data_IF_667598476173
#
_entry.id   IF_667598476173
#
_cell.length_a   1.000
_cell.length_b   1.000
_cell.length_c   1.000
_cell.angle_alpha   90.00
_cell.angle_beta   90.00
_cell.angle_gamma   90.00
#
_symmetry.space_group_name_H-M   'P 1'
#
loop_
_entity.id
_entity.type
_entity.pdbx_description
1 polymer ?
#
# COMPACT_ATOMS: atom_id res chain seq x y z
N UNK A 1 -7.07 8.87 -72.10
CA UNK A 1 -5.77 9.99 -71.77
C UNK A 1 -4.53 8.68 -71.52
N UNK A 2 -3.66 8.98 -72.03
CA UNK A 2 -3.13 8.66 -73.58
C UNK A 2 -1.97 7.41 -73.18
N UNK A 3 -1.83 6.35 -74.17
CA UNK A 3 -0.49 5.37 -74.32
C UNK A 3 0.73 5.89 -74.75
N UNK A 4 1.25 5.45 -73.71
CA UNK A 4 2.93 5.80 -74.13
C UNK A 4 3.49 4.80 -75.18
N UNK A 5 4.13 5.23 -76.06
CA UNK A 5 4.97 5.21 -77.07
C UNK A 5 6.15 4.12 -76.86
N UNK A 6 6.38 2.46 -77.45
CA UNK A 6 7.25 2.58 -77.20
C UNK A 6 8.36 2.61 -78.53
N UNK A 7 9.70 2.88 -77.80
CA UNK A 7 10.54 3.37 -78.82
C UNK A 7 11.28 2.16 -79.88
N UNK A 8 10.79 2.12 -81.30
CA UNK A 8 11.47 1.50 -82.08
C UNK A 8 12.98 1.39 -82.16
N UNK A 9 13.27 -0.36 -81.66
CA UNK A 9 14.71 -0.64 -82.09
C UNK A 9 15.15 -0.25 -83.58
N UNK A 10 16.09 0.33 -84.08
CA UNK A 10 16.75 0.72 -85.22
C UNK A 10 17.43 -0.73 -85.81
N UNK A 11 17.28 -1.16 -87.19
CA UNK A 11 17.87 -2.24 -87.54
C UNK A 11 19.55 -1.81 -88.25
N UNK A 12 19.57 -3.16 -87.18
CA UNK A 12 21.12 -3.52 -87.04
C UNK A 12 21.72 -3.49 -88.47
N UNK A 13 22.41 -2.57 -89.33
CA UNK A 13 22.73 -2.94 -90.76
C UNK A 13 24.38 -3.91 -90.57
N UNK A 14 24.77 -5.10 -91.07
CA UNK A 14 25.39 -6.28 -91.12
C UNK A 14 27.03 -5.11 -91.76
N UNK A 15 28.02 -5.07 -90.36
CA UNK A 15 28.85 -4.70 -90.62
C UNK A 15 29.78 -6.02 -91.07
N UNK A 16 31.22 -5.46 -91.97
CA UNK A 16 32.07 -6.54 -92.36
C UNK A 16 32.49 -7.04 -91.21
N UNK A 17 32.60 -8.64 -91.39
CA UNK A 17 33.13 -9.29 -90.21
C UNK A 17 34.77 -9.06 -90.19
N UNK A 18 34.96 -8.54 -89.64
CA UNK A 18 36.63 -8.70 -89.40
C UNK A 18 37.02 -9.82 -88.84
N UNK A 19 38.08 -10.49 -89.22
CA UNK A 19 38.54 -11.81 -88.10
C UNK A 19 39.42 -11.46 -87.04
N UNK A 20 39.37 -11.74 -86.37
CA UNK A 20 40.54 -11.39 -85.08
C UNK A 20 41.82 -11.67 -85.34
N UNK A 21 42.45 -10.84 -85.09
CA UNK A 21 43.81 -10.97 -85.63
C UNK A 21 44.46 -12.21 -84.26
N UNK A 22 45.44 -13.05 -84.37
CA UNK A 22 46.00 -13.92 -83.45
C UNK A 22 46.27 -13.31 -82.10
N UNK A 23 47.04 -12.03 -82.47
CA UNK A 23 47.21 -11.13 -81.20
C UNK A 23 46.46 -10.67 -80.95
N UNK A 24 45.10 -10.35 -81.00
CA UNK A 24 44.36 -9.51 -80.25
C UNK A 24 42.97 -11.02 -79.29
N UNK A 25 43.07 -12.00 -80.16
CA UNK A 25 42.90 -13.23 -79.00
C UNK A 25 43.65 -13.57 -78.08
N UNK A 26 44.65 -13.53 -78.46
CA UNK A 26 46.30 -13.90 -77.16
C UNK A 26 45.55 -12.45 -75.86
N UNK A 27 45.80 -11.50 -76.29
CA UNK A 27 45.57 -9.97 -75.75
C UNK A 27 43.93 -10.01 -74.85
N UNK A 28 42.96 -10.76 -75.45
CA UNK A 28 41.87 -10.77 -74.42
C UNK A 28 42.19 -11.81 -73.63
N UNK A 29 42.52 -13.08 -73.93
CA UNK A 29 43.04 -14.13 -73.26
C UNK A 29 43.51 -13.81 -71.67
N UNK A 30 44.64 -12.81 -72.21
CA UNK A 30 45.70 -12.42 -71.14
C UNK A 30 44.21 -11.29 -69.88
N UNK A 31 44.20 -10.50 -70.55
CA UNK A 31 42.96 -9.59 -69.92
C UNK A 31 41.84 -10.38 -69.25
N UNK A 32 40.88 -10.76 -69.46
CA UNK A 32 40.09 -11.73 -68.96
C UNK A 32 40.94 -12.74 -67.60
N UNK A 33 41.83 -12.88 -68.14
CA UNK A 33 42.44 -14.19 -67.03
C UNK A 33 43.05 -13.07 -65.54
N UNK A 34 43.38 -11.84 -65.97
CA UNK A 34 43.59 -10.55 -64.55
C UNK A 34 42.69 -10.35 -64.20
N UNK A 35 41.33 -9.90 -65.18
CA UNK A 35 40.26 -9.88 -64.32
C UNK A 35 39.53 -11.04 -63.27
N UNK A 36 39.74 -11.85 -64.55
CA UNK A 36 39.20 -13.67 -63.36
C UNK A 36 39.86 -13.61 -62.03
N UNK A 37 41.06 -13.19 -62.12
CA UNK A 37 41.86 -13.38 -60.88
C UNK A 37 41.75 -12.33 -59.82
N UNK A 38 41.32 -11.29 -60.30
CA UNK A 38 41.26 -9.79 -59.37
C UNK A 38 39.49 -9.95 -58.90
N UNK A 39 38.71 -10.65 -59.99
CA UNK A 39 37.45 -10.93 -59.30
C UNK A 39 37.03 -12.01 -57.94
N UNK A 40 38.13 -13.01 -58.28
CA UNK A 40 38.51 -14.42 -57.36
C UNK A 40 38.98 -13.82 -56.12
N UNK A 41 39.86 -12.72 -55.89
CA UNK A 41 40.29 -12.42 -54.82
C UNK A 41 39.57 -11.48 -54.35
N UNK A 42 38.74 -10.42 -54.93
CA UNK A 42 38.13 -10.01 -54.03
C UNK A 42 36.60 -10.95 -53.61
N UNK A 43 35.89 -11.96 -54.28
CA UNK A 43 35.18 -12.81 -54.21
C UNK A 43 35.59 -13.87 -52.11
N UNK A 44 37.28 -13.90 -52.25
CA UNK A 44 37.58 -14.43 -51.23
C UNK A 44 38.18 -13.17 -50.08
N UNK A 45 37.94 -12.35 -50.11
CA UNK A 45 37.98 -11.21 -49.44
C UNK A 45 36.43 -10.62 -48.53
N UNK A 46 35.52 -10.82 -49.63
CA UNK A 46 34.02 -10.73 -49.39
C UNK A 46 33.77 -11.38 -48.36
N UNK A 47 34.02 -12.80 -48.65
CA UNK A 47 33.83 -14.10 -48.02
C UNK A 47 34.41 -13.96 -46.58
N UNK A 48 35.52 -13.06 -46.60
CA UNK A 48 36.17 -13.14 -44.94
C UNK A 48 35.63 -12.12 -44.50
N UNK A 49 35.12 -10.79 -45.05
CA UNK A 49 34.80 -9.72 -44.47
C UNK A 49 32.80 -10.44 -44.17
N UNK A 50 32.54 -11.43 -44.32
CA UNK A 50 31.26 -11.94 -43.64
C UNK A 50 31.16 -11.88 -42.69
N UNK A 51 30.17 -11.41 -41.54
CA UNK A 51 30.24 -12.01 -40.07
C UNK A 51 30.21 -13.50 -40.00
N UNK A 52 30.86 -13.90 -39.33
CA UNK A 52 30.93 -15.46 -38.46
C UNK A 52 29.80 -15.60 -37.41
N UNK A 53 28.41 -16.27 -37.93
CA UNK A 53 27.29 -16.17 -36.75
C UNK A 53 27.85 -16.58 -35.17
N UNK A 54 29.19 -17.10 -35.51
CA UNK A 54 30.10 -17.66 -34.59
C UNK A 54 31.03 -16.30 -33.77
N UNK A 55 30.96 -15.08 -33.96
CA UNK A 55 32.24 -13.88 -34.28
C UNK A 55 31.21 -13.44 -33.21
N UNK A 56 32.26 -13.14 -31.86
CA UNK A 56 31.87 -12.50 -30.80
C UNK A 56 31.43 -11.50 -30.69
N UNK A 57 31.28 -10.62 -32.13
CA UNK A 57 30.71 -9.50 -32.43
C UNK A 57 28.89 -9.60 -32.03
N UNK A 58 29.06 -11.00 -33.35
CA UNK A 58 27.34 -11.46 -33.42
C UNK A 58 26.59 -12.20 -32.15
N UNK A 59 27.63 -12.71 -31.11
CA UNK A 59 27.20 -12.98 -29.74
C UNK A 59 26.75 -11.90 -28.87
N UNK A 60 27.64 -11.10 -28.50
CA UNK A 60 27.02 -9.99 -27.76
C UNK A 60 26.20 -9.38 -28.93
N UNK A 61 25.54 -9.35 -29.64
CA UNK A 61 24.79 -8.57 -30.54
C UNK A 61 23.18 -9.52 -29.78
N UNK A 62 23.50 -10.95 -29.87
CA UNK A 62 22.25 -11.77 -29.66
C UNK A 62 22.50 -11.44 -28.12
N UNK A 63 23.60 -11.19 -27.15
CA UNK A 63 23.18 -11.40 -25.60
C UNK A 63 22.15 -9.56 -25.45
N UNK A 64 22.92 -9.05 -26.16
CA UNK A 64 21.96 -7.64 -25.91
C UNK A 64 20.85 -7.59 -26.04
N UNK A 65 20.60 -7.91 -27.76
CA UNK A 65 18.83 -8.13 -27.89
C UNK A 65 18.16 -8.43 -26.85
N UNK A 66 18.72 -9.57 -26.45
CA UNK A 66 18.10 -10.64 -25.35
C UNK A 66 17.23 -9.63 -23.92
N UNK A 67 19.13 -9.06 -23.94
CA UNK A 67 19.18 -7.78 -22.65
C UNK A 67 17.91 -6.52 -22.75
N UNK A 68 17.52 -6.22 -23.89
CA UNK A 68 17.11 -5.01 -24.15
C UNK A 68 15.22 -5.48 -23.95
N UNK A 69 15.04 -6.77 -24.46
CA UNK A 69 14.00 -7.50 -24.63
C UNK A 69 13.49 -7.71 -22.47
N UNK A 70 14.41 -8.09 -21.91
CA UNK A 70 14.65 -7.80 -20.67
C UNK A 70 14.17 -6.29 -20.08
N UNK A 71 15.08 -5.89 -20.29
CA UNK A 71 14.88 -4.55 -19.52
C UNK A 71 13.65 -3.56 -19.81
N UNK A 72 12.76 -3.78 -21.47
CA UNK A 72 11.97 -3.63 -21.93
C UNK A 72 10.99 -3.84 -20.41
N UNK A 73 10.67 -5.28 -20.74
CA UNK A 73 9.60 -5.66 -20.06
C UNK A 73 9.73 -5.27 -18.14
N UNK A 74 10.62 -5.70 -17.95
CA UNK A 74 10.99 -5.40 -16.42
C UNK A 74 10.68 -3.97 -15.73
N UNK A 75 11.08 -2.84 -16.94
CA UNK A 75 10.84 -1.99 -16.23
C UNK A 75 9.53 -1.38 -16.37
N UNK A 76 8.11 -2.14 -16.31
CA UNK A 76 6.95 -1.83 -16.24
C UNK A 76 6.22 -3.23 -15.26
N UNK A 77 7.29 -3.51 -14.65
CA UNK A 77 6.80 -4.60 -14.01
C UNK A 77 5.89 -3.90 -12.99
N UNK A 78 4.95 -4.22 -12.20
CA UNK A 78 4.17 -4.28 -11.32
C UNK A 78 4.20 -4.99 -9.91
N UNK A 79 4.32 -6.03 -10.29
CA UNK A 79 4.83 -7.21 -9.06
C UNK A 79 5.71 -7.98 -9.27
N UNK A 80 6.32 -8.59 -8.69
CA UNK A 80 7.66 -9.45 -8.45
C UNK A 80 6.94 -10.82 -7.98
N UNK A 81 6.73 -12.06 -8.56
CA UNK A 81 6.18 -12.96 -8.17
C UNK A 81 7.20 -14.44 -7.61
N UNK A 82 8.32 -14.45 -8.58
CA UNK A 82 9.55 -14.95 -7.75
C UNK A 82 11.28 -14.40 -8.20
N UNK A 83 12.07 -14.38 -7.49
CA UNK A 83 13.40 -14.12 -7.52
C UNK A 83 14.52 -15.45 -7.54
N UNK A 84 15.39 -15.79 -8.60
CA UNK A 84 16.45 -16.73 -8.22
C UNK A 84 17.20 -15.98 -8.95
N UNK A 85 18.66 -17.22 -8.62
CA UNK A 85 20.00 -16.13 -9.41
C UNK A 85 19.67 -16.49 -11.26
N UNK A 86 19.12 -17.58 -11.61
CA UNK A 86 18.94 -17.76 -13.08
C UNK A 86 17.59 -17.46 -13.65
N UNK A 87 16.25 -17.43 -12.60
CA UNK A 87 15.21 -16.43 -12.86
C UNK A 87 14.79 -15.44 -12.59
N UNK A 88 13.62 -14.80 -13.63
CA UNK A 88 13.02 -13.68 -12.90
C UNK A 88 11.39 -14.11 -12.99
N UNK A 89 10.15 -14.08 -12.14
CA UNK A 89 8.93 -13.80 -12.71
C UNK A 89 8.36 -12.91 -12.24
N UNK A 90 7.46 -11.81 -13.23
CA UNK A 90 7.14 -10.68 -12.56
C UNK A 90 5.65 -10.18 -13.35
N UNK A 91 4.89 -9.51 -12.75
CA UNK A 91 3.30 -9.48 -13.29
C UNK A 91 3.63 -7.97 -13.98
N UNK A 92 3.26 -7.44 -15.29
CA UNK A 92 2.67 -6.26 -15.94
C UNK A 92 1.60 -6.08 -16.55
N UNK A 93 1.09 -4.26 -16.53
CA UNK A 93 0.20 -4.69 -17.15
C UNK A 93 -0.48 -4.83 -17.82
N UNK A 94 -1.56 -5.07 -18.48
CA UNK A 94 -2.54 -5.77 -20.00
C UNK A 94 -1.83 -5.11 -21.08
N UNK A 95 -1.07 -5.40 -21.77
CA UNK A 95 -0.41 -4.81 -23.18
C UNK A 95 -1.34 -5.21 -24.41
N UNK A 96 -1.64 -6.44 -24.41
CA UNK A 96 -2.57 -7.17 -25.45
C UNK A 96 -4.30 -6.86 -25.58
N UNK A 97 -4.58 -6.03 -24.13
CA UNK A 97 -5.90 -5.05 -24.51
C UNK A 97 -6.89 -6.73 -24.16
N UNK A 98 -6.59 -7.95 -23.45
CA UNK A 98 -7.83 -8.94 -22.74
C UNK A 98 -8.13 -8.97 -21.42
N UNK A 99 -7.84 -8.10 -21.03
CA UNK A 99 -8.55 -7.89 -19.28
C UNK A 99 -7.61 -8.11 -18.24
N UNK A 100 -6.63 -8.97 -18.51
CA UNK A 100 -6.04 -9.56 -17.92
C UNK A 100 -4.13 -9.37 -17.96
N UNK A 101 -3.60 -8.67 -16.41
CA UNK A 101 -2.55 -8.49 -16.21
C UNK A 101 -1.42 -9.30 -17.09
N UNK A 102 -0.45 -9.03 -17.84
CA UNK A 102 0.61 -10.29 -17.86
C UNK A 102 1.64 -11.28 -17.16
N UNK A 103 1.92 -11.86 -17.23
CA UNK A 103 2.22 -12.59 -15.84
C UNK A 103 4.11 -12.88 -17.20
N UNK A 104 4.95 -12.74 -16.90
CA UNK A 104 6.30 -12.55 -18.42
C UNK A 104 7.37 -13.39 -16.93
N UNK A 105 7.96 -14.74 -17.62
CA UNK A 105 8.85 -15.81 -16.72
C UNK A 105 10.09 -15.46 -17.69
N UNK A 106 11.37 -15.24 -17.28
CA UNK A 106 12.58 -15.31 -17.78
C UNK A 106 13.35 -16.47 -16.81
N UNK A 107 13.99 -17.30 -17.50
CA UNK A 107 14.69 -18.46 -17.27
C UNK A 107 15.65 -19.40 -17.61
N UNK A 108 16.59 -19.52 -17.06
CA UNK A 108 18.15 -20.39 -17.80
C UNK A 108 18.18 -21.59 -17.22
N UNK A 109 18.68 -22.29 -17.06
CA UNK A 109 18.25 -24.15 -16.53
C UNK A 109 19.81 -24.14 -15.57
N UNK A 110 20.72 -23.34 -15.93
CA UNK A 110 22.28 -22.85 -15.50
C UNK A 110 22.91 -23.97 -16.02
N UNK A 111 22.85 -24.68 -17.16
CA UNK A 111 24.12 -25.52 -18.17
C UNK A 111 24.17 -24.39 -19.19
N UNK A 112 25.60 -24.55 -19.19
CA UNK A 112 25.91 -24.15 -20.72
C UNK A 112 25.67 -24.44 -21.91
N UNK A 113 25.57 -23.18 -22.98
CA UNK A 113 25.13 -24.08 -23.54
C UNK A 113 23.35 -23.94 -24.40
N UNK A 114 22.16 -24.16 -22.89
CA UNK A 114 21.39 -24.04 -23.18
C UNK A 114 20.35 -22.50 -23.44
N UNK A 115 19.44 -22.30 -23.62
CA UNK A 115 18.54 -21.09 -24.54
C UNK A 115 18.47 -20.32 -22.88
N UNK A 116 18.01 -19.46 -23.03
CA UNK A 116 17.28 -18.45 -22.21
C UNK A 116 16.14 -18.16 -22.80
N UNK A 117 15.18 -18.43 -22.18
CA UNK A 117 13.66 -19.08 -22.39
C UNK A 117 13.01 -17.58 -21.83
N UNK A 118 11.44 -17.26 -22.30
CA UNK A 118 10.87 -16.25 -22.33
C UNK A 118 9.35 -16.53 -22.32
N UNK A 119 8.24 -16.67 -21.24
CA UNK A 119 7.30 -17.02 -21.16
C UNK A 119 6.31 -15.88 -20.78
N UNK A 120 5.11 -15.85 -21.85
CA UNK A 120 3.52 -15.05 -21.58
C UNK A 120 2.75 -15.80 -20.96
N UNK A 121 1.86 -15.58 -19.65
CA UNK A 121 0.43 -16.01 -19.47
C UNK A 121 0.59 -17.69 -19.38
N UNK A 122 2.04 -18.04 -18.95
CA UNK A 122 1.77 -20.02 -18.93
C UNK A 122 1.90 -20.30 -20.16
N UNK A 123 1.97 -19.83 -21.56
CA UNK A 123 2.65 -19.81 -23.26
C UNK A 123 3.69 -20.62 -22.99
N UNK A 124 3.80 -21.62 -23.75
CA UNK A 124 5.35 -22.06 -23.89
C UNK A 124 6.37 -21.21 -24.03
N UNK A 125 7.11 -21.73 -23.74
CA UNK A 125 8.51 -20.48 -23.45
C UNK A 125 9.42 -20.65 -24.79
N UNK A 126 9.73 -19.13 -25.17
CA UNK A 126 10.50 -19.18 -26.35
C UNK A 126 11.57 -18.71 -26.19
N UNK A 127 12.86 -19.35 -27.02
CA UNK A 127 14.10 -18.86 -26.53
C UNK A 127 14.43 -17.53 -27.05
N UNK A 128 15.18 -16.40 -26.52
CA UNK A 128 15.09 -15.37 -26.77
C UNK A 128 17.06 -15.03 -26.88
N UNK A 129 17.71 -15.81 -26.38
CA UNK A 129 19.13 -15.86 -26.61
C UNK A 129 19.15 -17.89 -26.60
N UNK A 130 20.18 -18.09 -27.35
CA UNK A 130 21.23 -19.24 -27.53
C UNK A 130 22.05 -19.36 -27.46
N UNK A 131 22.86 -20.71 -26.75
CA UNK A 131 23.79 -20.63 -26.04
C UNK A 131 24.43 -20.02 -24.95
N UNK A 132 23.25 -20.04 -24.58
CA UNK A 132 24.13 -19.37 -22.99
C UNK A 132 24.26 -19.91 -22.08
N UNK A 133 25.86 -18.93 -21.78
CA UNK A 133 27.01 -20.14 -20.96
C UNK A 133 26.90 -19.13 -19.82
N UNK A 134 26.21 -18.21 -19.65
CA UNK A 134 26.14 -17.22 -18.13
C UNK A 134 25.26 -16.59 -17.99
N UNK A 135 24.33 -16.95 -16.82
CA UNK A 135 23.03 -15.82 -16.68
C UNK A 135 23.31 -15.76 -15.12
N UNK A 136 23.03 -14.46 -14.43
CA UNK A 136 23.20 -14.04 -12.93
C UNK A 136 22.31 -13.03 -12.92
N UNK A 137 20.81 -12.99 -11.89
CA UNK A 137 20.37 -12.26 -11.40
C UNK A 137 21.09 -11.71 -9.98
N UNK A 138 21.13 -10.22 -10.03
CA UNK A 138 21.02 -9.72 -8.70
C UNK A 138 19.86 -8.61 -8.04
N UNK A 139 19.68 -8.72 -7.06
CA UNK A 139 18.33 -7.62 -6.82
C UNK A 139 18.91 -6.76 -5.39
N UNK A 140 18.76 -5.84 -6.73
CA UNK A 140 18.92 -4.53 -4.99
C UNK A 140 17.02 -4.30 -4.66
N UNK A 141 16.83 -4.58 -2.97
CA UNK A 141 16.01 -4.35 -2.42
C UNK A 141 16.03 -2.97 -1.50
N UNK A 142 14.72 -2.11 -1.35
CA UNK A 142 14.62 -1.12 -0.25
C UNK A 142 13.47 -1.66 0.68
N UNK A 143 13.83 -1.37 1.95
CA UNK A 143 13.07 -1.78 3.09
C UNK A 143 11.86 -0.50 3.02
N UNK A 144 10.70 -0.65 2.77
CA UNK A 144 9.44 0.43 2.86
C UNK A 144 8.37 -0.18 3.85
N UNK A 145 8.37 0.91 5.05
CA UNK A 145 7.53 1.26 5.72
C UNK A 145 5.82 0.91 5.84
N UNK A 146 5.29 0.12 6.29
CA UNK A 146 4.03 0.25 6.40
C UNK A 146 3.21 0.79 6.57
N UNK A 147 1.72 1.34 6.48
CA UNK A 147 0.73 2.39 7.48
C UNK A 147 0.83 1.58 8.61
N UNK A 148 1.14 2.00 9.94
CA UNK A 148 0.59 1.62 11.03
C UNK A 148 -0.70 1.29 11.04
N UNK A 149 -0.74 0.07 11.67
CA UNK A 149 -1.85 -0.52 12.04
C UNK A 149 -2.46 -0.72 13.50
N UNK A 150 -3.33 -1.37 14.04
CA UNK A 150 -3.35 -1.03 15.40
C UNK A 150 -4.58 -2.13 15.50
N UNK A 151 -4.33 -2.88 16.67
CA UNK A 151 -5.25 -3.18 17.43
C UNK A 151 -5.79 -2.91 18.58
N UNK A 152 -7.34 -3.17 18.74
CA UNK A 152 -8.08 -2.71 19.59
C UNK A 152 -8.29 -4.02 20.59
N UNK A 153 -8.28 -3.36 22.10
CA UNK A 153 -8.09 -4.16 23.44
C UNK A 153 -10.22 -4.89 23.26
N UNK A 154 -9.87 -5.96 24.15
CA UNK A 154 -11.48 -5.99 24.70
C UNK A 154 -11.71 -4.86 25.60
N UNK A 155 -13.19 -4.81 26.14
CA UNK A 155 -13.46 -3.99 26.88
C UNK A 155 -13.52 -4.13 28.51
N UNK A 156 -12.62 -2.69 28.88
CA UNK A 156 -11.91 -2.41 30.05
C UNK A 156 -12.66 -1.47 30.78
N UNK A 157 -12.31 -1.74 31.97
CA UNK A 157 -12.86 -0.24 33.08
C UNK A 157 -11.96 0.84 32.91
N UNK A 158 -12.43 1.57 32.44
CA UNK A 158 -11.99 3.27 32.24
C UNK A 158 -11.70 4.26 33.63
N UNK A 159 -12.93 4.19 34.31
CA UNK A 159 -12.88 4.85 35.38
C UNK A 159 -14.75 4.75 36.06
N UNK A 160 -14.44 4.33 37.85
CA UNK A 160 -15.47 4.07 38.29
C UNK A 160 -15.33 4.64 39.60
N UNK A 161 -16.90 4.76 40.29
CA UNK A 161 -16.94 4.76 41.68
C UNK A 161 -18.23 4.76 41.81
N UNK A 162 -17.90 4.03 42.90
CA UNK A 162 -19.18 2.73 43.25
C UNK A 162 -19.90 2.89 44.70
N UNK A 163 -20.87 3.26 44.64
CA UNK A 163 -21.57 3.24 45.86
C UNK A 163 -21.27 2.94 47.37
N UNK A 164 -20.66 1.37 47.39
CA UNK A 164 -20.34 0.70 48.22
C UNK A 164 -19.64 1.27 49.18
N UNK A 165 -20.09 1.64 50.23
CA UNK A 165 -19.31 1.79 51.63
C UNK A 165 -18.96 3.17 51.14
N UNK A 166 -19.33 4.34 50.41
CA UNK A 166 -19.46 5.48 50.81
C UNK A 166 -20.31 6.13 51.53
N UNK A 167 -19.91 7.05 52.34
CA UNK A 167 -20.24 7.68 52.92
C UNK A 167 -20.57 9.01 52.26
N UNK A 168 -22.04 9.85 52.87
CA UNK A 168 -22.06 11.45 52.30
C UNK A 168 -22.69 11.19 50.86
N UNK A 169 -23.45 10.09 50.17
CA UNK A 169 -23.91 10.32 48.92
C UNK A 169 -24.99 11.18 49.28
N UNK A 170 -25.35 12.14 47.83
CA UNK A 170 -26.33 12.77 48.00
C UNK A 170 -27.20 12.90 46.49
N UNK A 171 -28.69 13.77 46.11
CA UNK A 171 -28.94 13.40 44.95
C UNK A 171 -28.68 14.70 44.56
N UNK A 172 -28.41 14.64 43.23
CA UNK A 172 -28.51 15.73 42.28
C UNK A 172 -29.61 15.96 41.18
N UNK A 173 -30.65 17.05 41.13
CA UNK A 173 -31.67 16.90 40.10
C UNK A 173 -31.43 17.71 39.23
N UNK A 174 -31.77 16.50 38.22
CA UNK A 174 -31.68 17.05 36.43
C UNK A 174 -32.75 17.53 35.93
N UNK A 175 -33.12 18.68 35.53
CA UNK A 175 -33.86 19.71 35.06
C UNK A 175 -33.28 21.14 34.28
N UNK A 176 -33.97 21.71 33.78
CA UNK A 176 -33.76 22.57 32.63
C UNK A 176 -32.52 23.53 32.87
N UNK A 177 -32.46 23.62 33.93
CA UNK A 177 -31.08 25.05 34.45
C UNK A 177 -30.14 23.78 35.05
N UNK A 178 -30.33 22.63 35.96
CA UNK A 178 -29.06 21.84 36.50
C UNK A 178 -28.77 20.86 36.00
N UNK A 179 -28.02 20.64 35.61
CA UNK A 179 -27.30 19.36 35.22
C UNK A 179 -25.59 19.34 35.38
N UNK A 180 -25.32 17.94 35.45
CA UNK A 180 -24.24 17.51 36.15
C UNK A 180 -23.28 16.58 35.12
N UNK A 181 -22.43 16.51 35.23
CA UNK A 181 -21.03 14.97 35.08
C UNK A 181 -19.86 15.10 35.64
N UNK A 182 -19.39 14.63 34.70
CA UNK A 182 -18.36 13.78 35.85
C UNK A 182 -16.71 13.84 34.70
N UNK A 183 -15.92 14.37 34.86
CA UNK A 183 -14.72 14.28 34.00
C UNK A 183 -13.87 13.43 34.52
N UNK A 184 -13.26 12.62 33.44
CA UNK A 184 -12.87 11.63 33.98
C UNK A 184 -11.13 11.18 32.62
N UNK A 185 -10.13 10.83 32.99
CA UNK A 185 -9.08 10.40 32.84
C UNK A 185 -8.24 8.98 33.16
N UNK A 186 -8.94 8.03 31.45
CA UNK A 186 -8.39 6.66 32.14
C UNK A 186 -7.06 6.38 32.30
N UNK A 187 -6.62 5.40 32.95
CA UNK A 187 -5.75 5.00 33.33
C UNK A 187 -5.13 3.86 32.70
N UNK A 188 -4.53 4.04 31.31
CA UNK A 188 -4.34 3.52 30.17
C UNK A 188 -2.73 2.13 30.57
N UNK A 189 -3.24 1.03 29.78
CA UNK A 189 -1.61 0.50 29.52
C UNK A 189 -1.28 1.08 28.91
N UNK A 190 0.04 0.66 29.00
CA UNK A 190 1.65 1.15 28.26
C UNK A 190 1.32 0.84 26.77
N UNK A 191 1.69 2.06 25.96
CA UNK A 191 1.81 1.43 24.57
C UNK A 191 0.27 1.84 24.06
N UNK A 192 -0.86 2.14 24.77
CA UNK A 192 -2.43 2.48 24.26
C UNK A 192 -2.30 3.94 23.78
N UNK A 193 -2.53 4.13 22.59
CA UNK A 193 -2.29 5.28 21.59
C UNK A 193 -3.80 6.06 21.67
N UNK A 194 -4.79 5.02 21.55
CA UNK A 194 -6.26 5.71 21.17
C UNK A 194 -7.03 5.03 22.41
N UNK A 195 -8.40 5.70 22.38
CA UNK A 195 -8.79 4.69 23.25
C UNK A 195 -10.79 5.58 22.87
N UNK A 196 -11.82 4.43 23.47
CA UNK A 196 -13.33 5.37 23.56
C UNK A 196 -13.99 4.75 24.67
N UNK A 197 -15.44 5.26 24.59
CA UNK A 197 -16.24 4.49 25.40
C UNK A 197 -16.87 3.83 25.30
N UNK A 198 -17.36 2.78 25.41
CA UNK A 198 -18.22 1.58 25.11
C UNK A 198 -19.38 1.76 25.66
N UNK A 199 -19.54 1.79 27.08
CA UNK A 199 -20.81 1.73 28.30
C UNK A 199 -20.60 2.18 29.29
N UNK A 200 -21.50 3.17 29.80
CA UNK A 200 -21.96 3.60 30.87
C UNK A 200 -22.76 3.07 31.95
N UNK A 201 -22.28 2.95 33.23
CA UNK A 201 -23.25 2.81 34.42
C UNK A 201 -23.38 4.06 35.25
N UNK A 202 -24.69 4.30 35.18
CA UNK A 202 -24.83 5.85 36.19
C UNK A 202 -26.44 5.32 37.30
N UNK A 203 -25.84 5.66 38.84
CA UNK A 203 -27.27 5.58 39.39
C UNK A 203 -27.99 6.73 39.51
N UNK A 204 -29.31 6.18 39.05
CA UNK A 204 -30.54 6.82 38.60
C UNK A 204 -31.54 6.79 39.54
N UNK A 205 -32.85 7.11 39.68
CA UNK A 205 -34.15 7.08 39.93
C UNK A 205 -34.73 8.32 39.63
N UNK A 206 -36.16 8.04 39.30
CA UNK A 206 -37.11 8.63 39.31
C UNK A 206 -37.22 10.49 39.87
N UNK A 207 -37.53 11.64 39.72
CA UNK A 207 -37.73 12.46 39.99
C UNK A 207 -39.40 13.20 39.80
N UNK A 208 -39.59 12.87 40.49
CA UNK A 208 -41.62 13.29 41.05
C UNK A 208 -42.24 12.58 39.72
N UNK A 209 -43.20 13.00 38.76
CA UNK A 209 -43.56 12.75 37.74
C UNK A 209 -43.46 11.66 36.89
N UNK A 210 -42.05 11.10 36.69
CA UNK A 210 -41.77 10.14 35.64
C UNK A 210 -42.03 10.63 34.25
N UNK A 211 -41.59 12.02 33.70
CA UNK A 211 -42.04 12.18 32.30
C UNK A 211 -40.89 12.72 31.61
N UNK A 212 -40.20 13.36 32.28
CA UNK A 212 -38.87 13.83 32.00
C UNK A 212 -37.60 13.25 31.20
N UNK A 213 -37.52 13.74 30.37
CA UNK A 213 -36.38 13.14 29.86
C UNK A 213 -34.71 13.66 29.68
N UNK A 214 -33.54 13.26 30.10
CA UNK A 214 -32.57 13.55 29.88
C UNK A 214 -31.85 12.69 28.68
N UNK A 215 -30.55 13.39 28.21
CA UNK A 215 -29.41 12.52 27.73
C UNK A 215 -28.03 12.43 28.26
N UNK A 216 -27.58 11.27 28.36
CA UNK A 216 -26.23 10.78 28.69
C UNK A 216 -25.50 10.91 27.55
N UNK A 217 -24.43 11.49 27.94
CA UNK A 217 -23.44 12.11 26.51
C UNK A 217 -22.06 12.27 27.12
N UNK A 218 -21.44 11.42 26.11
CA UNK A 218 -19.83 11.67 26.44
C UNK A 218 -19.36 13.17 25.71
N UNK A 219 -18.70 13.52 26.07
CA UNK A 219 -18.25 15.20 25.40
C UNK A 219 -16.38 15.01 25.81
N UNK A 220 -16.11 15.50 24.66
CA UNK A 220 -14.70 15.94 25.13
C UNK A 220 -14.45 17.29 26.23
N UNK A 221 -13.48 17.58 27.00
CA UNK A 221 -13.33 18.33 27.78
C UNK A 221 -12.94 19.62 26.71
N UNK A 222 -13.36 20.92 27.35
CA UNK A 222 -12.85 21.89 26.80
C UNK A 222 -11.12 22.33 26.65
N UNK A 223 -10.48 22.86 25.77
CA UNK A 223 -8.53 23.27 25.94
C UNK A 223 -8.69 23.88 26.99
N UNK A 224 -7.77 23.75 27.85
CA UNK A 224 -7.42 23.80 29.30
C UNK A 224 -7.94 23.26 30.50
N UNK A 225 -9.02 22.75 30.61
CA UNK A 225 -9.58 22.16 31.59
C UNK A 225 -10.61 20.86 31.55
N UNK A 226 -10.88 20.60 32.56
CA UNK A 226 -11.86 19.15 32.59
C UNK A 226 -13.28 19.73 32.56
N UNK A 227 -13.77 20.96 31.91
CA UNK A 227 -15.21 21.31 31.71
C UNK A 227 -15.78 20.71 30.21
N UNK A 228 -17.14 20.07 30.45
CA UNK A 228 -17.36 19.54 29.05
C UNK A 228 -17.49 20.82 28.15
N UNK A 229 -17.04 20.35 27.18
CA UNK A 229 -17.26 21.03 25.62
C UNK A 229 -17.81 20.18 24.76
N UNK A 230 -17.44 19.36 23.33
CA UNK A 230 -17.93 19.15 22.32
C UNK A 230 -18.63 17.96 22.62
N UNK A 231 -19.97 17.44 22.18
CA UNK A 231 -20.47 16.49 22.64
C UNK A 231 -20.03 15.19 21.50
N UNK A 232 -19.37 13.97 21.87
CA UNK A 232 -18.91 12.24 20.70
C UNK A 232 -20.15 12.00 20.88
N UNK A 233 -20.80 11.33 21.75
CA UNK A 233 -22.27 10.51 21.57
C UNK A 233 -23.35 10.83 22.39
N UNK A 234 -24.47 10.85 22.38
CA UNK A 234 -25.38 10.71 23.29
C UNK A 234 -26.42 9.46 22.60
N UNK A 235 -26.76 9.22 24.40
CA UNK A 235 -28.05 8.00 24.12
C UNK A 235 -29.33 8.70 25.50
N UNK A 236 -30.45 8.86 24.77
CA UNK A 236 -31.66 9.29 25.52
C UNK A 236 -31.99 8.39 26.85
N UNK A 237 -32.11 9.00 28.25
CA UNK A 237 -32.59 8.57 29.25
C UNK A 237 -34.28 8.99 29.25
N UNK A 238 -35.10 7.72 29.33
CA UNK A 238 -36.20 8.25 29.62
C UNK A 238 -36.71 8.34 31.75
N UNK A 239 -37.17 8.95 31.75
CA UNK A 239 -37.64 8.75 33.37
C UNK A 239 -38.31 7.48 33.59
N UNK A 240 -39.36 7.66 32.93
CA UNK A 240 -40.35 5.90 33.32
C UNK A 240 -39.61 5.05 33.04
N UNK A 241 -38.46 4.76 32.90
CA UNK A 241 -37.58 3.67 32.68
C UNK A 241 -36.82 3.52 33.73
N UNK A 242 -37.24 4.64 34.68
CA UNK A 242 -36.37 4.30 36.15
C UNK A 242 -37.22 4.28 37.38
N UNK A 243 -36.24 3.52 37.84
CA UNK A 243 -37.43 3.30 39.66
C UNK A 243 -37.66 4.46 40.32
N UNK A 244 -38.61 4.55 41.88
CA UNK A 244 -38.85 4.97 43.03
C UNK A 244 -36.63 5.17 43.13
N UNK A 245 -36.53 3.93 43.28
CA UNK A 245 -35.02 3.64 44.53
C UNK A 245 -33.83 3.62 43.27
N UNK A 246 -32.67 4.31 43.80
CA UNK A 246 -31.23 4.26 43.20
C UNK A 246 -31.21 3.07 42.41
N UNK A 247 -31.37 2.76 40.99
CA UNK A 247 -30.34 1.45 40.48
C UNK A 247 -29.51 2.09 39.58
N UNK A 248 -28.71 1.29 39.16
CA UNK A 248 -27.65 1.03 37.84
C UNK A 248 -28.55 0.97 36.85
N UNK A 249 -28.20 2.30 36.02
CA UNK A 249 -28.80 2.30 34.62
C UNK A 249 -27.81 2.05 33.86
N UNK A 250 -27.85 1.32 32.70
CA UNK A 250 -26.77 1.12 31.57
C UNK A 250 -27.20 1.98 30.33
N UNK A 251 -25.63 2.48 29.55
CA UNK A 251 -26.12 2.61 28.21
C UNK A 251 -24.83 2.45 27.45
N UNK A 252 -25.07 1.89 26.36
CA UNK A 252 -24.00 1.68 25.49
C UNK A 252 -23.98 2.65 24.34
N UNK A 253 -22.34 2.89 24.18
CA UNK A 253 -22.33 3.67 23.03
C UNK A 253 -21.54 2.90 21.80
N UNK A 254 -22.36 3.22 20.59
CA UNK A 254 -21.35 2.72 19.41
C UNK A 254 -20.59 3.28 18.80
N UNK A 255 -20.92 4.69 18.50
CA UNK A 255 -19.96 5.39 18.20
C UNK A 255 -19.16 6.55 18.62
N UNK A 256 -19.40 6.66 19.85
CA UNK A 256 -18.33 7.19 20.64
C UNK A 256 -16.43 7.50 19.64
N UNK A 257 -16.18 9.27 19.25
CA UNK A 257 -15.27 9.33 19.26
C UNK A 257 -13.66 8.90 19.83
N UNK A 258 -13.20 8.27 18.86
CA UNK A 258 -11.83 7.97 19.59
C UNK A 258 -11.34 9.16 20.35
N UNK A 259 -10.52 8.79 21.20
CA UNK A 259 -9.69 10.23 22.60
C UNK A 259 -8.08 9.53 22.30
N UNK A 260 -7.14 10.77 22.32
CA UNK A 260 -6.11 9.93 22.40
C UNK A 260 -5.65 9.72 23.76
N UNK A 261 -4.16 8.91 23.89
CA UNK A 261 -4.07 7.91 25.34
C UNK A 261 -4.06 9.06 26.29
N UNK A 262 -4.24 9.25 27.47
CA UNK A 262 -3.64 10.48 28.05
C UNK A 262 -4.86 11.86 28.22
N UNK A 263 -5.60 11.68 27.18
CA UNK A 263 -6.84 12.54 27.31
C UNK A 263 -7.85 12.06 28.27
N UNK A 264 -9.18 13.45 28.76
CA UNK A 264 -10.21 12.81 29.41
C UNK A 264 -10.97 12.83 28.77
N UNK A 265 -12.09 12.33 28.90
CA UNK A 265 -13.47 13.11 28.11
C UNK A 265 -14.39 13.63 29.64
N UNK A 266 -15.81 14.20 29.97
CA UNK A 266 -16.65 13.95 30.51
C UNK A 266 -17.98 13.25 30.42
N UNK A 267 -18.25 12.55 31.35
CA UNK A 267 -19.91 11.85 31.18
C UNK A 267 -20.57 13.58 31.80
N UNK A 268 -21.84 13.08 30.79
CA UNK A 268 -22.55 14.68 31.39
C UNK A 268 -24.30 14.14 31.21
N UNK A 269 -25.04 14.08 31.67
CA UNK A 269 -26.37 14.10 32.06
C UNK A 269 -26.86 15.49 32.35
N UNK A 270 -27.56 15.66 30.66
CA UNK A 270 -28.38 16.94 30.69
C UNK A 270 -30.05 16.49 30.39
N UNK A 271 -30.59 17.71 30.55
CA UNK A 271 -32.19 17.77 30.18
C UNK A 271 -32.10 17.63 29.24
N UNK A 272 -33.08 16.96 29.02
CA UNK A 272 -33.55 17.42 27.38
C UNK A 272 -34.90 18.09 27.22
N UNK A 273 -36.10 17.88 27.84
CA UNK A 273 -37.42 17.71 27.91
C UNK A 273 -38.42 17.44 29.07
N UNK A 274 -39.24 17.75 28.76
CA UNK A 274 -41.11 17.97 29.84
C UNK A 274 -40.08 18.60 31.18
N UNK A 275 -41.03 17.43 32.57
CA UNK A 275 -40.38 18.00 33.45
C UNK A 275 -39.02 17.49 34.53
N UNK A 276 -38.92 17.94 35.17
CA UNK A 276 -37.41 17.13 35.80
C UNK A 276 -37.36 16.07 35.39
N UNK A 277 -35.92 15.36 34.72
CA UNK A 277 -35.36 14.17 34.23
C UNK A 277 -35.53 13.24 35.15
N UNK A 278 -34.40 13.51 35.98
CA UNK A 278 -34.19 12.26 36.97
C UNK A 278 -33.35 12.45 38.19
N UNK A 279 -33.25 11.78 39.49
CA UNK A 279 -32.16 12.41 40.26
C UNK A 279 -31.23 10.89 39.92
N UNK A 280 -29.66 11.99 39.84
CA UNK A 280 -28.49 11.09 40.05
C UNK A 280 -27.78 11.20 41.34
N UNK A 281 -27.45 10.00 41.90
CA UNK A 281 -26.83 10.01 42.72
C UNK A 281 -25.06 10.31 43.02
N UNK A 282 -24.48 10.69 43.78
CA UNK A 282 -23.14 11.52 43.42
C UNK A 282 -22.54 11.42 45.16
N UNK A 283 -21.23 11.12 45.41
CA UNK A 283 -20.73 11.54 46.27
C UNK A 283 -20.45 13.35 47.06
N UNK A 284 -21.34 13.61 47.73
CA UNK A 284 -21.01 15.06 48.36
C UNK A 284 -20.19 15.46 48.88
N UNK A 285 -19.13 15.24 49.59
CA UNK A 285 -17.96 15.48 49.96
C UNK A 285 -16.59 14.42 50.00
N UNK A 286 -15.45 14.80 50.50
CA UNK A 286 -14.45 13.50 50.05
C UNK A 286 -14.29 12.91 49.54
N UNK A 287 -14.92 12.74 48.21
CA UNK A 287 -14.13 12.07 46.80
C UNK A 287 -12.65 12.36 46.47
N UNK A 288 -12.49 11.42 46.31
CA UNK A 288 -10.63 11.23 46.06
C UNK A 288 -10.11 10.61 45.03
N UNK A 289 -11.26 10.38 43.82
CA UNK A 289 -11.03 9.04 42.79
C UNK A 289 -9.81 10.53 41.74
N UNK A 290 -8.29 9.44 41.68
CA UNK A 290 -8.16 10.75 41.13
C UNK A 290 -7.83 10.38 39.30
N UNK A 291 -7.89 11.32 38.67
CA UNK A 291 -8.46 12.05 37.39
C UNK A 291 -9.61 12.03 37.30
N UNK A 292 -10.59 12.64 38.06
CA UNK A 292 -12.16 12.58 38.42
C UNK A 292 -12.36 13.96 38.78
N UNK A 293 -13.63 14.55 38.27
CA UNK A 293 -13.98 15.72 38.68
C UNK A 293 -15.43 15.80 38.22
N UNK A 294 -16.23 16.03 39.75
CA UNK A 294 -17.91 16.20 38.97
C UNK A 294 -17.72 17.84 38.30
N UNK A 295 -18.57 17.71 37.76
CA UNK A 295 -18.78 19.27 37.14
C UNK A 295 -20.18 19.43 36.49
N UNK A 296 -20.60 20.62 37.39
CA UNK A 296 -21.78 21.28 37.54
C UNK A 296 -22.10 21.96 36.75
N UNK A 297 -23.51 22.43 36.40
CA UNK A 297 -24.00 23.86 35.49
C UNK A 297 -25.33 23.81 36.22
N UNK A 298 -25.26 25.17 36.45
CA UNK A 298 -26.95 25.37 36.68
C UNK A 298 -27.70 26.78 35.72
N UNK A 299 -27.05 26.67 34.84
CA UNK A 299 -27.52 27.63 33.81
C UNK A 299 -27.72 26.68 32.41
N UNK A 300 -28.07 25.43 32.22
CA UNK A 300 -28.54 24.79 30.97
C UNK A 300 -27.04 25.07 30.31
N UNK A 301 -26.17 24.66 31.31
CA UNK A 301 -24.69 24.65 30.11
C UNK A 301 -23.79 25.50 29.52
N UNK A 302 -24.00 26.83 29.96
CA UNK A 302 -23.45 28.07 29.81
C UNK A 302 -22.68 28.06 30.07
N UNK A 303 -22.04 28.21 31.78
CA UNK A 303 -20.97 27.88 32.46
C UNK A 303 -21.18 26.46 32.95
N UNK A 304 -19.86 26.08 33.70
CA UNK A 304 -19.73 25.19 34.32
C UNK A 304 -18.28 25.39 35.55
N UNK A 305 -18.90 24.66 36.57
CA UNK A 305 -17.96 24.20 37.71
C UNK A 305 -17.85 23.57 37.99
N UNK A 306 -16.53 23.04 38.73
CA UNK A 306 -16.17 21.97 39.46
C UNK A 306 -16.33 21.95 40.93
N UNK A 307 -16.84 21.71 41.28
CA UNK A 307 -17.23 21.56 43.37
C UNK A 307 -16.29 20.23 43.85
N UNK A 308 -15.16 20.60 44.75
CA UNK A 308 -14.07 20.15 44.95
C UNK A 308 -14.46 18.82 45.97
N UNK A 309 -13.65 17.76 46.11
CA UNK A 309 -13.91 16.45 46.76
C UNK A 309 -15.46 15.80 46.38
N UNK A 310 -15.84 16.07 45.36
CA UNK A 310 -17.39 15.65 44.65
C UNK A 310 -17.32 14.62 43.20
N UNK A 311 -17.76 13.66 43.24
CA UNK A 311 -18.28 12.69 42.22
C UNK A 311 -19.55 11.93 41.89
N UNK A 312 -19.33 11.76 40.86
CA UNK A 312 -20.72 10.61 40.33
C UNK A 312 -20.38 8.97 41.08
N UNK A 313 -22.10 8.51 41.22
CA UNK A 313 -21.48 7.39 40.87
C UNK A 313 -21.43 6.43 39.81
N UNK A 314 -20.75 6.32 39.37
CA UNK A 314 -20.47 5.43 37.92
C UNK A 314 -20.01 4.70 37.75
N UNK A 315 -19.79 3.75 37.10
CA UNK A 315 -18.89 3.02 35.88
C UNK A 315 -18.33 3.42 34.30
N UNK A 316 -17.77 3.70 34.00
CA UNK A 316 -17.49 3.56 32.73
C UNK A 316 -16.35 3.05 32.15
N UNK A 317 -16.84 2.48 30.94
CA UNK A 317 -16.36 1.15 29.93
C UNK A 317 -15.77 1.63 28.99
N UNK A 318 -14.61 0.95 28.75
CA UNK A 318 -14.43 1.67 26.93
C UNK A 318 -13.35 0.21 26.50
N UNK A 319 -12.88 0.64 25.08
CA UNK A 319 -11.67 -0.04 24.70
C UNK A 319 -10.39 0.70 24.55
N UNK A 320 -9.05 -0.02 24.01
CA UNK A 320 -8.13 0.93 23.53
C UNK A 320 -7.22 0.54 22.74
N UNK A 321 -6.92 0.82 21.68
CA UNK A 321 -6.03 0.78 20.63
C UNK A 321 -4.27 0.74 21.15
N UNK A 322 -3.92 -0.44 20.65
CA UNK A 322 -2.11 -0.33 20.69
C UNK A 322 -1.68 -0.61 19.52
N UNK A 323 -0.67 0.96 18.61
CA UNK A 323 0.34 0.57 17.68
C UNK A 323 0.27 -1.00 17.63
N UNK A 324 0.39 -1.84 16.16
CA UNK A 324 0.95 -3.27 15.98
C UNK A 324 2.59 -2.77 15.82
N UNK A 325 3.58 -3.61 15.62
CA UNK A 325 4.51 -3.71 15.77
C UNK A 325 4.67 -3.38 13.75
N UNK A 326 5.71 -2.39 13.95
CA UNK A 326 6.43 -1.78 12.31
C UNK A 326 6.39 -2.78 11.31
N UNK A 327 5.56 -3.01 10.41
CA UNK A 327 5.61 -4.09 8.77
C UNK A 327 6.20 -3.34 8.15
N UNK A 328 7.36 -4.03 7.71
CA UNK A 328 7.70 -3.28 6.05
C UNK A 328 7.45 -4.70 5.03
N UNK A 329 7.54 -3.84 4.10
CA UNK A 329 7.83 -4.62 2.61
C UNK A 329 9.19 -4.45 2.04
N UNK A 330 9.30 -5.43 1.13
CA UNK A 330 10.32 -5.40 0.47
C UNK A 330 10.39 -4.57 -1.04
N UNK A 331 10.08 -3.72 -1.60
CA UNK A 331 10.51 -3.26 -2.81
C UNK A 331 11.91 -3.37 -4.21
N UNK A 332 11.47 -3.51 -4.74
CA UNK A 332 12.44 -4.09 -5.90
C UNK A 332 12.93 -2.52 -6.95
N UNK A 333 14.05 -2.15 -6.17
CA UNK A 333 14.89 -1.23 -6.50
C UNK A 333 15.31 -1.14 -8.43
N UNK A 334 16.01 -2.06 -8.52
CA UNK A 334 16.82 -2.57 -9.62
C UNK A 334 16.96 -3.81 -9.43
N UNK A 335 17.17 -4.69 -10.90
CA UNK A 335 17.73 -6.03 -11.01
C UNK A 335 19.04 -5.68 -11.78
N UNK A 336 20.63 -6.02 -11.33
CA UNK A 336 21.65 -6.41 -12.04
C UNK A 336 21.75 -7.51 -12.45
N UNK A 337 22.24 -7.54 -13.79
CA UNK A 337 22.47 -8.74 -14.77
C UNK A 337 23.90 -8.98 -15.49
N UNK A 338 24.13 -9.98 -15.42
CA UNK A 338 25.24 -10.67 -16.13
C UNK A 338 24.79 -11.43 -17.30
N UNK A 339 24.58 -11.44 -18.52
CA UNK A 339 24.22 -12.71 -19.30
C UNK A 339 25.39 -12.78 -20.81
N UNK A 340 26.27 -13.80 -20.96
CA UNK A 340 27.18 -14.37 -22.04
C UNK A 340 26.20 -15.44 -22.83
N UNK A 341 26.66 -15.03 -24.52
CA UNK A 341 26.31 -15.79 -25.06
C UNK A 341 27.44 -16.17 -25.64
N UNK A 342 27.78 -17.73 -26.18
CA UNK A 342 28.47 -18.32 -26.73
C UNK A 342 30.18 -18.24 -26.08
N UNK A 343 30.86 -18.91 -26.22
CA UNK A 343 32.08 -19.72 -25.83
C UNK A 343 33.13 -18.46 -25.57
N UNK A 344 32.87 -17.21 -26.14
CA UNK A 344 33.82 -16.28 -25.88
C UNK A 344 33.49 -15.52 -24.71
N UNK A 345 34.62 -15.47 -23.63
CA UNK A 345 34.22 -14.85 -22.75
C UNK A 345 34.40 -13.36 -22.58
N UNK A 346 34.76 -12.60 -23.65
CA UNK A 346 34.24 -11.32 -23.48
C UNK A 346 33.22 -10.88 -23.91
N UNK A 347 32.39 -11.48 -24.43
CA UNK A 347 30.64 -11.53 -25.12
C UNK A 347 29.89 -11.50 -23.72
N UNK A 348 30.49 -11.30 -22.83
CA UNK A 348 29.53 -10.84 -21.47
C UNK A 348 29.09 -9.40 -22.02
N UNK A 349 27.55 -9.20 -21.46
CA UNK A 349 26.82 -8.04 -21.74
C UNK A 349 26.54 -8.12 -19.74
N UNK A 350 27.06 -6.66 -19.41
CA UNK A 350 26.14 -6.68 -18.15
C UNK A 350 25.34 -5.36 -18.13
N UNK A 351 24.40 -5.44 -17.13
CA UNK A 351 23.77 -4.01 -16.89
C UNK A 351 22.69 -3.61 -15.68
N UNK A 352 22.61 -3.06 -15.38
CA UNK A 352 21.24 -2.39 -14.54
C UNK A 352 20.02 -1.82 -14.61
N UNK A 353 18.92 -2.91 -14.48
CA UNK A 353 17.40 -2.21 -14.55
C UNK A 353 16.96 -1.78 -13.42
N UNK A 354 16.79 -0.48 -13.71
CA UNK A 354 15.96 0.88 -12.95
C UNK A 354 14.04 0.15 -13.02
N UNK A 355 13.98 -0.28 -12.05
CA UNK A 355 12.45 -0.39 -12.02
C UNK A 355 11.17 0.89 -11.83
N UNK A 356 10.92 1.04 -12.33
CA UNK A 356 9.93 2.71 -12.54
C UNK A 356 9.06 2.79 -11.54
N UNK A 357 8.14 1.15 -10.91
CA UNK A 357 7.22 1.59 -10.35
C UNK A 357 7.51 0.77 -8.74
N UNK A 358 9.13 0.19 -8.45
CA UNK A 358 9.59 -0.18 -7.31
C UNK A 358 8.69 -1.36 -6.73
N UNK A 359 8.20 -2.42 -8.00
CA UNK A 359 7.17 -3.59 -6.81
C UNK A 359 7.38 -4.23 -5.76
N UNK A 360 6.80 -4.40 -4.99
CA UNK A 360 6.73 -5.53 -4.35
C UNK A 360 7.50 -6.71 -4.41
N UNK A 361 8.16 -7.29 -3.50
CA UNK A 361 8.78 -8.68 -3.55
C UNK A 361 8.96 -9.47 -2.21
N UNK A 362 7.96 -10.71 -2.69
CA UNK A 362 7.86 -11.68 -1.50
C UNK A 362 9.50 -11.75 -0.46
N UNK A 363 9.01 -12.13 0.12
CA UNK A 363 9.84 -12.44 1.47
C UNK A 363 10.38 -13.83 0.95
N UNK A 364 12.40 -13.83 0.68
CA UNK A 364 13.05 -14.69 0.08
C UNK A 364 12.99 -16.19 1.05
#
# INVERSE_FOLDING_TARGET
MPAHPSPTSPANRPGPAAGFTLVEVVLTVLIVAVIMLGIQSAMLLAGRASPDRNSAAAMILRAASAADQLRGDLAYATSVTATGATSIEFVVADRNNDGSPEIIRYSWSGVAGDPLLRSINARSAVAIATDVRDLQFVYDRRSQQLPATYSESGEILLSSLDNSGLLYLADFAIDSSNWVGQYFRPSLPAGAVKWRVTRVKLRARIHGSASGQARVQIRAPRPGGPLPGVVLEEVTLYENNLSGSYTWQEFLFSTATERPAGSGACLVIQWHRDAHACDVQYQSVLATAPNADLVVTNNSGQSWSMPFGQDLCHYIYGTYSVADSAAYEQRLTSVQYTLRCGADASAAVQGTIRLLNEPSVPPS
#
